data_IF_315347987146
#
_entry.id   IF_315347987146
#
_cell.length_a   1.000
_cell.length_b   1.000
_cell.length_c   1.000
_cell.angle_alpha   90.00
_cell.angle_beta   90.00
_cell.angle_gamma   90.00
#
_symmetry.space_group_name_H-M   'P 1'
#
loop_
_entity.id
_entity.type
_entity.pdbx_description
1 polymer ?
#
# COMPACT_ATOMS: atom_id res chain seq x y z
N UNK A 1 22.57 38.00 7.71
CA UNK A 1 22.85 36.86 9.00
C UNK A 1 23.66 36.29 8.34
N UNK A 2 24.54 35.49 8.41
CA UNK A 2 25.11 34.38 8.18
C UNK A 2 25.08 33.38 9.13
N UNK A 3 24.06 32.61 9.05
CA UNK A 3 23.98 31.48 9.41
C UNK A 3 24.70 30.26 8.96
N UNK A 4 25.87 30.44 10.19
CA UNK A 4 26.79 29.20 9.28
C UNK A 4 25.44 27.89 9.72
N UNK A 5 25.56 26.53 9.21
CA UNK A 5 24.61 25.23 9.34
C UNK A 5 26.02 24.78 9.02
N UNK A 6 26.09 23.91 10.90
CA UNK A 6 26.88 22.93 10.79
C UNK A 6 25.88 21.64 10.26
N UNK A 7 26.08 20.72 9.00
CA UNK A 7 25.51 19.68 8.46
C UNK A 7 26.31 18.83 9.38
N UNK A 8 25.50 17.84 10.11
CA UNK A 8 25.96 17.02 10.89
C UNK A 8 25.32 15.50 10.11
N UNK A 9 26.51 15.06 9.38
CA UNK A 9 26.13 13.67 8.75
C UNK A 9 25.88 12.92 9.49
N UNK A 10 24.93 12.54 9.21
CA UNK A 10 24.09 11.00 10.18
C UNK A 10 24.79 9.96 9.29
N UNK A 11 25.57 8.46 9.42
CA UNK A 11 25.66 7.74 8.68
C UNK A 11 24.91 6.20 9.03
N UNK A 12 24.10 6.35 8.29
CA UNK A 12 23.13 4.68 8.65
C UNK A 12 23.91 3.63 8.25
N UNK A 13 24.25 2.88 8.90
CA UNK A 13 25.17 1.59 8.37
C UNK A 13 24.74 0.69 8.50
N UNK A 14 23.60 0.02 7.34
CA UNK A 14 22.83 -1.24 7.21
C UNK A 14 24.14 -2.50 6.61
N UNK A 15 24.31 -3.66 7.60
CA UNK A 15 25.02 -4.89 7.71
C UNK A 15 24.03 -5.82 7.12
N UNK A 16 24.56 -6.44 5.94
CA UNK A 16 23.62 -7.33 5.31
C UNK A 16 24.79 -8.35 5.42
N UNK A 17 23.99 -9.56 6.67
CA UNK A 17 25.12 -10.69 7.09
C UNK A 17 24.92 -12.01 6.20
N UNK A 18 25.42 -11.89 4.83
CA UNK A 18 25.52 -13.23 4.22
C UNK A 18 26.22 -14.47 4.94
N UNK A 19 25.16 -15.36 4.52
CA UNK A 19 26.65 -17.14 5.11
C UNK A 19 25.46 -18.10 3.57
N UNK A 20 26.57 -18.24 3.02
CA UNK A 20 26.33 -19.24 2.21
C UNK A 20 26.75 -20.52 2.88
N UNK A 21 26.50 -21.81 2.34
CA UNK A 21 26.62 -22.99 2.46
C UNK A 21 27.16 -24.14 3.39
N UNK A 22 26.29 -25.41 3.28
CA UNK A 22 27.30 -26.53 3.00
C UNK A 22 26.39 -27.89 2.99
N UNK A 23 26.39 -28.55 1.83
CA UNK A 23 26.78 -29.80 1.59
C UNK A 23 25.52 -31.00 1.56
N UNK A 24 25.28 -31.49 0.59
CA UNK A 24 24.73 -32.23 0.42
C UNK A 24 25.61 -33.79 0.89
N UNK A 25 24.65 -34.64 1.53
CA UNK A 25 25.15 -35.97 1.40
C UNK A 25 24.18 -37.36 0.88
N UNK A 26 24.39 -38.20 0.15
CA UNK A 26 23.62 -38.86 -0.26
C UNK A 26 24.11 -40.81 0.73
N UNK A 27 22.48 -41.42 0.70
CA UNK A 27 22.95 -42.80 0.63
C UNK A 27 21.94 -43.55 1.03
N UNK A 28 21.30 -44.35 -0.09
CA UNK A 28 20.21 -45.50 -0.11
C UNK A 28 20.97 -46.20 0.89
N UNK A 29 19.71 -46.84 1.66
CA UNK A 29 20.09 -48.75 1.96
C UNK A 29 18.25 -49.13 2.06
N UNK A 30 18.39 -49.84 1.16
CA UNK A 30 17.24 -50.84 1.47
C UNK A 30 16.98 -51.32 2.71
N UNK A 31 15.26 -51.53 2.75
CA UNK A 31 14.88 -53.07 2.69
C UNK A 31 13.58 -53.03 2.39
N UNK A 32 13.59 -54.60 1.90
CA UNK A 32 11.99 -55.00 1.62
C UNK A 32 12.20 -56.58 2.25
N UNK A 33 11.06 -56.58 3.05
CA UNK A 33 10.29 -58.00 2.78
C UNK A 33 8.95 -57.89 3.69
N UNK A 34 8.11 -58.76 2.70
CA UNK A 34 7.06 -59.95 3.08
C UNK A 34 6.18 -59.69 4.63
N UNK A 35 4.75 -60.04 4.36
CA UNK A 35 3.97 -60.89 3.62
C UNK A 35 2.69 -60.71 3.87
N UNK A 36 1.84 -61.10 2.53
CA UNK A 36 0.45 -61.76 2.46
C UNK A 36 -0.61 -62.37 3.13
N UNK A 37 -1.76 -62.09 2.51
CA UNK A 37 -2.95 -62.82 3.15
C UNK A 37 -4.20 -62.07 2.63
N UNK A 38 -4.24 -62.35 1.46
CA UNK A 38 -5.52 -63.18 0.59
C UNK A 38 -6.70 -63.02 0.68
N UNK A 39 -6.97 -63.72 -0.47
CA UNK A 39 -8.56 -62.96 -0.91
C UNK A 39 -9.29 -64.31 -0.61
N UNK A 40 -10.70 -63.97 -0.15
CA UNK A 40 -11.72 -64.84 -0.02
C UNK A 40 -13.12 -64.25 -0.97
N UNK A 41 -13.06 -64.96 -2.06
CA UNK A 41 -14.45 -64.60 -3.21
C UNK A 41 -15.34 -65.22 -2.49
N UNK A 42 -16.68 -64.90 -1.66
CA UNK A 42 -17.88 -65.78 -2.04
C UNK A 42 -18.83 -64.92 -2.85
N UNK A 43 -19.51 -65.77 -3.78
CA UNK A 43 -20.79 -65.37 -4.61
C UNK A 43 -21.61 -65.26 -3.68
N UNK A 44 -22.80 -64.56 -3.27
CA UNK A 44 -24.37 -65.00 -3.01
C UNK A 44 -25.44 -63.65 -3.62
N UNK A 45 -25.91 -64.02 -4.10
CA UNK A 45 -26.99 -62.92 -5.33
C UNK A 45 -28.04 -62.72 -4.31
N UNK A 46 -28.07 -60.95 -3.67
CA UNK A 46 -29.18 -60.68 -3.14
C UNK A 46 -29.56 -59.18 -4.33
N UNK A 47 -30.09 -58.98 -5.26
CA UNK A 47 -31.47 -57.48 -5.75
C UNK A 47 -30.17 -56.67 -5.51
N UNK A 48 -29.88 -55.79 -6.66
CA UNK A 48 -30.00 -54.80 -7.08
C UNK A 48 -31.07 -53.22 -6.73
N UNK A 49 -31.00 -52.89 -5.61
CA UNK A 49 -31.35 -51.73 -5.68
C UNK A 49 -30.25 -50.64 -6.22
N UNK A 50 -30.93 -50.36 -6.97
CA UNK A 50 -30.37 -48.72 -7.56
C UNK A 50 -30.85 -47.72 -6.53
N UNK A 51 -29.95 -47.09 -5.50
CA UNK A 51 -30.08 -45.73 -4.50
C UNK A 51 -29.74 -44.62 -5.46
N UNK A 52 -30.17 -44.47 -6.20
CA UNK A 52 -29.92 -42.67 -6.36
C UNK A 52 -28.55 -41.78 -5.86
N UNK A 53 -27.40 -41.58 -6.50
CA UNK A 53 -26.02 -41.19 -5.98
C UNK A 53 -27.08 -40.12 -4.87
N UNK A 54 -26.92 -40.09 -3.85
CA UNK A 54 -26.43 -38.85 -3.08
C UNK A 54 -25.37 -38.07 -3.10
N UNK A 55 -25.09 -36.82 -4.04
CA UNK A 55 -24.52 -36.08 -4.13
C UNK A 55 -24.13 -35.88 -2.95
N UNK A 56 -23.00 -36.14 -2.40
CA UNK A 56 -22.63 -36.33 -1.27
C UNK A 56 -21.96 -34.72 -1.45
N UNK A 57 -22.34 -33.82 -1.05
CA UNK A 57 -22.18 -32.37 -0.59
C UNK A 57 -20.88 -32.34 0.15
N UNK A 58 -19.70 -31.71 -0.27
CA UNK A 58 -18.54 -32.33 0.39
C UNK A 58 -18.58 -31.80 1.68
N UNK A 59 -18.45 -32.23 2.60
CA UNK A 59 -17.98 -32.07 4.45
C UNK A 59 -16.88 -31.09 4.90
N UNK A 60 -16.51 -30.59 3.77
CA UNK A 60 -15.46 -29.01 4.07
C UNK A 60 -16.38 -28.17 5.50
N UNK A 61 -16.28 -28.43 6.18
CA UNK A 61 -16.49 -27.81 7.28
C UNK A 61 -16.98 -26.25 6.84
N UNK A 62 -18.19 -25.72 7.12
CA UNK A 62 -18.63 -24.16 6.58
C UNK A 62 -17.43 -23.53 7.10
N UNK A 63 -16.41 -22.65 6.34
CA UNK A 63 -15.50 -21.86 7.06
C UNK A 63 -15.93 -20.90 7.03
N UNK A 64 -17.17 -20.05 6.89
CA UNK A 64 -17.73 -18.90 7.46
C UNK A 64 -18.36 -18.30 5.74
N UNK A 65 -17.75 -18.76 4.64
CA UNK A 65 -18.09 -18.56 3.43
C UNK A 65 -19.76 -18.59 2.64
N UNK A 66 -20.60 -19.26 3.61
CA UNK A 66 -22.06 -19.50 3.14
C UNK A 66 -22.91 -18.10 3.48
N UNK A 67 -23.30 -17.91 2.14
CA UNK A 67 -24.24 -16.80 1.97
C UNK A 67 -25.74 -17.34 1.85
N UNK A 68 -26.51 -16.79 2.57
CA UNK A 68 -28.25 -17.26 2.81
C UNK A 68 -28.94 -16.73 1.32
N UNK A 69 -28.14 -15.70 0.54
CA UNK A 69 -28.35 -15.27 -0.92
C UNK A 69 -27.79 -16.19 -2.13
N UNK A 70 -29.24 -16.35 -3.73
CA UNK A 70 -28.72 -17.09 -4.11
C UNK A 70 -28.28 -16.34 -5.10
N UNK A 71 -27.30 -16.28 -5.56
CA UNK A 71 -26.53 -15.44 -6.71
C UNK A 71 -27.16 -15.29 -8.71
N UNK A 72 -27.49 -14.58 -9.61
CA UNK A 72 -27.61 -14.63 -10.82
C UNK A 72 -26.18 -15.21 -11.01
N UNK A 73 -26.35 -15.56 -12.39
CA UNK A 73 -25.16 -15.84 -13.35
C UNK A 73 -23.85 -14.61 -13.23
N UNK A 74 -25.01 -13.69 -13.07
CA UNK A 74 -24.13 -12.01 -13.79
C UNK A 74 -23.43 -11.82 -12.27
N UNK A 75 -24.03 -11.99 -11.17
CA UNK A 75 -23.74 -11.44 -9.97
C UNK A 75 -22.59 -12.52 -9.08
N UNK A 76 -21.66 -12.13 -8.47
CA UNK A 76 -20.52 -12.43 -7.80
C UNK A 76 -20.70 -12.53 -6.52
N UNK A 77 -20.92 -14.15 -5.65
CA UNK A 77 -21.35 -13.93 -4.38
C UNK A 77 -20.27 -13.51 -3.27
N UNK A 78 -20.32 -12.98 -2.28
CA UNK A 78 -19.23 -12.48 -1.38
C UNK A 78 -19.71 -12.17 -0.34
N UNK A 79 -18.64 -12.31 0.82
CA UNK A 79 -18.89 -12.31 2.29
C UNK A 79 -17.72 -11.91 2.96
N UNK A 80 -17.72 -11.31 4.14
CA UNK A 80 -16.45 -10.35 4.93
C UNK A 80 -17.15 -9.49 6.15
N UNK A 81 -16.02 -10.38 6.77
CA UNK A 81 -16.06 -10.03 8.40
C UNK A 81 -14.95 -9.70 9.09
N UNK A 82 -15.28 -8.63 9.88
CA UNK A 82 -13.95 -7.97 10.76
C UNK A 82 -13.75 -8.62 11.80
N UNK A 83 -12.61 -8.60 12.23
CA UNK A 83 -12.10 -9.24 13.41
C UNK A 83 -12.98 -8.63 14.54
N UNK A 84 -13.44 -9.33 15.95
CA UNK A 84 -13.80 -9.02 17.15
C UNK A 84 -13.43 -9.24 18.47
N UNK A 85 -12.79 -8.18 18.92
CA UNK A 85 -11.63 -8.20 19.62
C UNK A 85 -10.08 -8.58 19.33
N UNK A 86 -8.83 -9.18 19.90
CA UNK A 86 -8.09 -9.68 19.46
C UNK A 86 -7.95 -11.13 19.34
N UNK A 87 -8.76 -12.36 19.46
CA UNK A 87 -8.87 -13.89 18.74
C UNK A 87 -9.84 -14.20 18.34
N UNK A 88 -10.75 -13.04 17.68
CA UNK A 88 -11.40 -13.71 16.65
C UNK A 88 -11.08 -12.69 15.85
N UNK A 89 -10.49 -13.55 14.76
CA UNK A 89 -9.94 -12.77 13.18
C UNK A 89 -10.26 -12.77 12.25
N UNK A 90 -10.84 -11.86 11.46
CA UNK A 90 -11.54 -11.69 10.05
C UNK A 90 -12.04 -12.73 9.16
N UNK A 91 -12.47 -12.64 8.41
CA UNK A 91 -12.89 -13.67 7.31
C UNK A 91 -13.18 -13.18 5.97
N UNK A 92 -12.47 -13.29 5.00
CA UNK A 92 -12.90 -12.85 3.58
C UNK A 92 -13.39 -14.24 2.49
N UNK A 93 -14.43 -14.12 2.10
CA UNK A 93 -14.76 -14.98 0.78
C UNK A 93 -15.06 -13.82 -0.25
N UNK A 94 -14.95 -14.60 -1.25
CA UNK A 94 -15.24 -13.91 -2.71
C UNK A 94 -15.28 -15.06 -4.03
N UNK A 95 -16.44 -14.88 -4.50
CA UNK A 95 -16.66 -15.79 -5.22
C UNK A 95 -16.50 -17.20 -4.82
N UNK A 96 -17.24 -17.86 -3.73
CA UNK A 96 -17.32 -18.70 -2.96
C UNK A 96 -15.64 -19.35 -2.98
N UNK A 97 -14.69 -18.87 -2.61
CA UNK A 97 -13.37 -18.77 -2.35
C UNK A 97 -13.03 -18.14 -1.26
N UNK A 98 -12.40 -18.97 -0.15
CA UNK A 98 -12.09 -18.18 1.25
C UNK A 98 -10.56 -17.58 0.81
N UNK A 99 -10.34 -16.89 0.65
CA UNK A 99 -9.51 -15.42 0.54
C UNK A 99 -8.66 -15.22 2.45
N UNK A 100 -9.46 -15.05 3.55
CA UNK A 100 -8.57 -14.71 4.39
C UNK A 100 -9.08 -14.92 5.64
N UNK A 101 -8.64 -16.13 6.48
CA UNK A 101 -9.38 -17.10 7.24
C UNK A 101 -7.87 -17.49 8.57
N UNK A 102 -8.09 -17.87 9.36
CA UNK A 102 -7.27 -18.58 10.74
C UNK A 102 -6.55 -20.00 10.60
N UNK A 103 -7.35 -20.53 9.54
CA UNK A 103 -7.20 -21.85 9.27
C UNK A 103 -6.47 -22.08 8.02
N UNK A 104 -6.13 -20.87 6.68
CA UNK A 104 -5.88 -21.03 5.64
C UNK A 104 -4.11 -21.00 6.13
N UNK A 105 -3.25 -21.97 5.80
CA UNK A 105 -1.70 -21.73 5.53
C UNK A 105 -1.53 -20.57 4.83
N UNK A 106 -0.36 -19.82 5.29
CA UNK A 106 0.67 -18.88 4.57
C UNK A 106 -0.39 -17.17 4.64
N UNK A 107 -1.20 -17.26 5.62
CA UNK A 107 -2.63 -16.22 5.54
C UNK A 107 -1.63 -15.26 6.39
N UNK A 108 -0.56 -14.37 5.99
CA UNK A 108 -0.43 -12.77 6.78
C UNK A 108 -2.22 -11.99 7.42
N UNK A 109 -2.06 -12.81 8.53
CA UNK A 109 -3.92 -12.06 9.47
C UNK A 109 -2.96 -11.62 11.14
N UNK A 110 -3.46 -10.18 11.15
CA UNK A 110 -3.10 -9.77 11.94
C UNK A 110 -3.91 -8.72 12.44
N UNK A 111 -3.30 -7.27 13.54
CA UNK A 111 -3.80 -6.63 13.87
C UNK A 111 -3.96 -5.72 12.75
N UNK A 112 -4.70 -4.36 12.55
CA UNK A 112 -4.88 -3.23 11.59
C UNK A 112 -6.05 -3.78 10.50
N UNK A 113 -5.54 -3.75 8.93
CA UNK A 113 -6.47 -3.77 7.77
C UNK A 113 -5.80 -5.02 7.60
N UNK A 114 -6.80 -5.91 6.94
CA UNK A 114 -6.63 -7.49 5.91
C UNK A 114 -7.33 -7.41 4.88
N UNK A 115 -6.27 -7.76 3.94
CA UNK A 115 -7.13 -6.77 2.51
C UNK A 115 -7.02 -7.89 1.85
N UNK A 116 -7.47 -8.38 0.96
CA UNK A 116 -7.59 -9.24 -0.41
C UNK A 116 -8.07 -8.37 -1.49
N UNK A 117 -6.64 -8.32 -2.64
CA UNK A 117 -7.24 -8.02 -3.76
C UNK A 117 -6.98 -9.09 -4.81
N UNK A 118 -7.81 -8.29 -5.68
CA UNK A 118 -9.01 -8.71 -6.90
C UNK A 118 -8.72 -8.17 -8.43
N UNK A 119 -8.48 -9.26 -9.15
CA UNK A 119 -8.75 -8.47 -10.65
C UNK A 119 -10.02 -8.43 -10.87
N UNK A 120 -10.86 -7.25 -11.47
CA UNK A 120 -11.87 -7.04 -12.04
C UNK A 120 -12.46 -7.59 -12.69
N UNK A 121 -11.69 -8.16 -14.05
CA UNK A 121 -12.05 -9.03 -15.29
C UNK A 121 -11.95 -10.18 -15.25
N UNK A 122 -11.19 -10.52 -14.57
CA UNK A 122 -10.52 -12.28 -14.27
C UNK A 122 -11.52 -12.89 -12.94
N UNK A 123 -11.63 -12.12 -12.15
CA UNK A 123 -11.78 -12.31 -10.42
C UNK A 123 -10.71 -13.44 -9.81
N UNK A 124 -9.53 -12.99 -10.54
CA UNK A 124 -8.33 -13.86 -9.91
C UNK A 124 -7.76 -13.42 -9.11
N UNK A 125 -7.19 -13.56 -7.43
CA UNK A 125 -6.62 -13.22 -6.86
C UNK A 125 -5.05 -12.62 -6.59
N UNK A 126 -4.96 -11.55 -6.62
CA UNK A 126 -4.16 -10.52 -6.90
C UNK A 126 -2.91 -11.22 -5.90
N UNK A 127 -3.02 -10.41 -4.47
CA UNK A 127 -2.89 -10.30 -3.27
C UNK A 127 -3.38 -10.36 -2.04
N UNK A 128 -3.04 -10.95 -0.84
CA UNK A 128 -3.50 -11.00 0.13
C UNK A 128 -2.55 -10.67 1.46
N UNK A 129 -3.04 -9.56 1.50
CA UNK A 129 -1.46 -8.95 2.53
C UNK A 129 -2.99 -8.57 3.78
N UNK A 130 -1.58 -8.57 5.01
CA UNK A 130 -2.12 -7.86 6.56
C UNK A 130 -1.51 -6.69 6.56
N UNK A 131 -1.73 -5.38 6.97
CA UNK A 131 -0.99 -4.19 7.40
C UNK A 131 -1.54 -3.62 8.88
N UNK A 132 -0.56 -3.69 9.90
CA UNK A 132 -0.52 -3.25 11.13
C UNK A 132 -0.26 -1.90 10.99
N UNK A 133 -1.71 -1.02 10.91
CA UNK A 133 -2.23 0.50 10.65
C UNK A 133 -1.67 1.25 11.82
N UNK A 134 -1.61 0.48 13.28
CA UNK A 134 -1.39 1.09 14.60
C UNK A 134 -0.28 1.39 14.16
N UNK A 135 1.08 0.91 13.74
CA UNK A 135 2.59 0.96 13.61
C UNK A 135 2.93 1.76 12.81
N UNK A 136 2.45 1.66 11.71
CA UNK A 136 2.66 1.93 10.16
C UNK A 136 1.77 1.91 9.16
N UNK A 137 1.18 3.56 9.10
CA UNK A 137 0.53 3.51 7.54
C UNK A 137 0.73 3.30 6.59
N UNK A 138 2.29 3.80 5.64
CA UNK A 138 3.03 4.44 5.17
C UNK A 138 2.98 2.91 3.89
N UNK A 139 3.26 1.87 4.09
CA UNK A 139 3.01 0.30 3.22
C UNK A 139 1.66 0.08 2.91
N UNK A 140 0.70 0.38 3.92
CA UNK A 140 -0.77 0.01 3.22
C UNK A 140 -1.36 1.07 2.27
N UNK A 141 -0.57 3.02 2.42
CA UNK A 141 -0.96 3.65 1.55
C UNK A 141 -0.31 3.02 0.18
N UNK A 142 1.02 3.41 0.39
CA UNK A 142 1.79 2.58 -1.12
C UNK A 142 1.57 1.19 -1.89
N UNK A 143 0.90 0.16 -0.65
CA UNK A 143 0.36 -0.69 -1.42
C UNK A 143 -0.98 -0.66 -2.42
N UNK A 144 -1.68 0.40 -1.58
CA UNK A 144 -3.25 0.73 -2.38
C UNK A 144 -2.89 1.41 -3.66
N UNK A 145 -1.85 2.56 -3.63
CA UNK A 145 -1.60 3.68 -4.29
C UNK A 145 -0.83 3.08 -5.56
N UNK A 146 0.05 2.11 -5.54
CA UNK A 146 1.05 1.92 -6.50
C UNK A 146 0.94 0.37 -7.08
N UNK A 147 0.37 -0.55 -6.52
CA UNK A 147 0.40 -2.04 -6.64
C UNK A 147 -0.94 -2.32 -7.40
N UNK A 148 -1.93 -1.71 -7.32
CA UNK A 148 -3.11 -1.53 -7.81
C UNK A 148 -3.91 -0.98 -8.69
N UNK A 149 -4.05 -1.82 -9.78
CA UNK A 149 -4.64 -0.81 -11.11
C UNK A 149 -6.01 -0.54 -11.04
N UNK A 150 -6.42 0.29 -11.65
CA UNK A 150 -7.82 1.59 -11.65
C UNK A 150 -8.54 -0.02 -12.01
N UNK A 151 -9.94 0.20 -10.73
CA UNK A 151 -11.11 -1.10 -11.16
C UNK A 151 -10.67 -1.85 -10.52
N UNK A 152 -9.15 -2.69 -9.70
CA UNK A 152 -9.36 -3.62 -9.73
C UNK A 152 -10.01 -3.87 -8.04
N UNK A 153 -10.44 -4.59 -7.71
CA UNK A 153 -11.35 -5.11 -6.19
C UNK A 153 -10.34 -5.15 -4.77
N UNK A 154 -10.90 -4.29 -3.65
CA UNK A 154 -10.20 -4.52 -2.68
C UNK A 154 -11.27 -4.51 -1.65
N UNK A 155 -11.00 -5.78 -1.15
CA UNK A 155 -11.92 -6.17 0.07
C UNK A 155 -11.12 -6.13 1.69
N UNK A 156 -11.43 -5.44 2.24
CA UNK A 156 -10.72 -4.63 3.28
C UNK A 156 -11.15 -4.93 4.57
N UNK A 157 -10.92 -5.87 5.75
CA UNK A 157 -11.64 -6.27 7.10
C UNK A 157 -10.36 -5.74 8.26
N UNK A 158 -10.97 -4.99 9.11
CA UNK A 158 -10.35 -4.73 10.06
C UNK A 158 -10.19 -5.82 11.33
N UNK A 159 -9.23 -5.79 12.10
CA UNK A 159 -8.55 -6.11 12.95
C UNK A 159 -8.05 -5.89 14.54
N UNK A 160 -8.79 -5.93 15.31
CA UNK A 160 -7.99 -5.59 16.77
C UNK A 160 -8.29 -3.65 16.89
N UNK A 161 -7.16 -3.17 16.16
CA UNK A 161 -6.95 -1.83 15.69
C UNK A 161 -6.42 -1.57 14.54
N UNK A 162 -7.26 -0.37 13.93
CA UNK A 162 -6.74 -0.07 12.29
C UNK A 162 -6.62 1.43 12.39
N UNK A 163 -6.67 2.50 13.21
CA UNK A 163 -7.11 3.62 12.97
C UNK A 163 -6.17 4.74 13.50
N UNK A 164 -5.16 3.74 15.04
CA UNK A 164 -3.96 4.56 15.52
C UNK A 164 -3.16 5.58 14.80
N UNK A 165 -2.80 4.63 13.88
CA UNK A 165 -1.60 5.65 12.88
C UNK A 165 -1.83 5.60 11.43
N UNK A 166 -3.16 5.52 11.59
CA UNK A 166 -3.83 5.58 10.01
C UNK A 166 -4.20 7.41 9.63
N UNK A 167 -3.58 7.93 8.55
CA UNK A 167 -3.67 9.02 8.27
C UNK A 167 -4.38 9.51 7.37
N UNK A 168 -4.58 10.97 6.84
CA UNK A 168 -5.97 11.47 6.32
C UNK A 168 -5.35 11.11 4.64
N UNK A 169 -4.13 10.97 4.65
CA UNK A 169 -3.93 10.06 3.20
C UNK A 169 -4.90 9.24 2.66
N UNK A 170 -4.37 8.37 3.58
CA UNK A 170 -4.81 7.13 3.69
C UNK A 170 -6.41 6.99 3.28
N UNK A 171 -7.20 7.53 4.27
CA UNK A 171 -8.48 7.61 4.88
C UNK A 171 -9.08 8.33 3.39
N UNK A 172 -8.35 9.31 2.60
CA UNK A 172 -8.67 9.89 1.11
C UNK A 172 -8.60 9.52 0.37
N UNK A 173 -7.69 8.32 0.60
CA UNK A 173 -7.82 7.11 -0.49
C UNK A 173 -8.50 6.14 -0.85
N UNK A 174 -9.03 6.28 0.38
CA UNK A 174 -9.88 4.59 0.85
C UNK A 174 -11.71 5.35 0.32
N UNK A 175 -11.49 6.62 0.31
CA UNK A 175 -12.60 7.17 -0.24
C UNK A 175 -12.91 7.40 -1.71
N UNK A 176 -11.60 6.87 -2.48
CA UNK A 176 -11.56 7.24 -3.48
C UNK A 176 -11.50 5.41 -3.95
N UNK A 177 -11.53 4.73 -3.30
CA UNK A 177 -12.18 3.04 -3.20
C UNK A 177 -13.60 3.17 -2.98
N UNK A 178 -14.30 3.89 -2.90
CA UNK A 178 -15.40 3.98 -3.01
C UNK A 178 -16.02 4.43 -1.24
N UNK A 179 -15.05 4.34 -0.19
CA UNK A 179 -15.97 4.58 0.92
C UNK A 179 -16.25 5.53 0.75
N UNK A 180 -17.75 5.79 2.00
CA UNK A 180 -18.52 6.69 2.51
C UNK A 180 -18.23 7.11 4.21
N UNK A 181 -17.67 5.95 4.68
CA UNK A 181 -18.00 6.07 6.21
C UNK A 181 -16.48 5.90 6.68
N UNK A 182 -15.18 5.42 5.99
CA UNK A 182 -14.20 5.65 6.75
C UNK A 182 -13.41 6.92 7.38
N UNK A 183 -13.93 8.58 7.11
CA UNK A 183 -13.38 9.20 8.04
C UNK A 183 -13.85 8.90 9.59
N UNK A 184 -14.91 8.55 9.76
CA UNK A 184 -15.96 8.40 10.69
C UNK A 184 -15.38 6.97 11.42
N UNK A 185 -14.73 6.23 11.18
CA UNK A 185 -14.37 5.24 12.17
C UNK A 185 -13.24 5.44 12.84
N UNK A 186 -13.46 5.15 14.20
CA UNK A 186 -12.56 5.43 15.63
C UNK A 186 -11.96 3.91 16.36
N UNK A 187 -10.87 4.62 17.30
CA UNK A 187 -10.17 3.49 17.78
C UNK A 187 -11.12 1.92 17.83
N UNK A 188 -10.65 1.46 17.33
CA UNK A 188 -11.19 -0.58 17.79
C UNK A 188 -12.98 -0.77 17.45
N UNK A 189 -12.94 0.63 16.51
CA UNK A 189 -14.53 0.11 15.91
C UNK A 189 -13.78 -0.61 14.88
N UNK A 190 -15.31 -1.68 14.39
CA UNK A 190 -15.14 -2.74 13.38
C UNK A 190 -15.61 -2.16 12.09
N UNK A 191 -14.52 -2.69 11.31
CA UNK A 191 -14.91 -2.08 9.56
C UNK A 191 -14.51 -3.09 8.52
N UNK A 192 -15.93 -3.41 7.49
CA UNK A 192 -15.06 -3.71 6.50
C UNK A 192 -16.09 -3.06 5.32
N UNK A 193 -15.22 -3.06 4.34
CA UNK A 193 -15.62 -2.69 2.85
C UNK A 193 -15.10 -3.64 1.66
N UNK A 194 -15.96 -3.64 0.84
CA UNK A 194 -15.49 -4.03 -0.56
C UNK A 194 -15.68 -2.64 -1.55
N UNK A 195 -14.22 -1.88 -2.12
CA UNK A 195 -14.59 -1.19 -3.12
C UNK A 195 -13.01 -1.36 -4.40
N UNK A 196 -13.08 -0.48 -4.79
CA UNK A 196 -12.67 -0.39 -6.53
C UNK A 196 -11.87 0.81 -6.25
N UNK A 197 -10.37 0.60 -7.12
CA UNK A 197 -9.51 1.73 -7.22
C UNK A 197 -10.09 2.67 -8.33
N UNK A 198 -10.32 3.60 -8.04
CA UNK A 198 -11.18 4.95 -8.69
C UNK A 198 -12.42 4.95 -8.46
N UNK A 199 -13.23 3.93 -7.65
CA UNK A 199 -14.58 4.11 -7.21
C UNK A 199 -15.22 5.34 -7.04
N UNK A 200 -16.40 5.74 -7.52
CA UNK A 200 -16.70 7.25 -6.57
C UNK A 200 -17.05 6.67 -5.06
N UNK A 201 -16.99 7.69 -4.13
CA UNK A 201 -17.13 8.06 -2.81
C UNK A 201 -18.93 7.51 -2.55
N UNK A 202 -19.01 6.71 -1.35
CA UNK A 202 -20.46 5.78 -1.48
C UNK A 202 -21.05 4.95 -2.53
N UNK A 203 -19.99 4.74 -3.04
CA UNK A 203 -20.21 3.41 -4.14
C UNK A 203 -19.44 1.99 -3.65
N UNK A 204 -19.40 2.20 -2.43
CA UNK A 204 -17.79 0.64 -2.03
C UNK A 204 -19.40 -0.05 -1.27
N UNK A 205 -19.62 -1.45 -0.97
CA UNK A 205 -19.93 -2.58 0.21
C UNK A 205 -19.47 -2.27 1.05
N UNK A 206 -19.91 -1.34 2.10
CA UNK A 206 -19.54 -1.44 3.85
C UNK A 206 -20.33 -1.76 4.81
N UNK A 207 -19.50 -1.94 5.98
CA UNK A 207 -20.24 -1.77 7.25
C UNK A 207 -19.36 -1.28 8.31
N UNK A 208 -19.50 -0.66 8.79
CA UNK A 208 -19.11 0.22 10.36
C UNK A 208 -19.61 -0.06 11.43
N UNK A 209 -18.96 -0.67 12.31
CA UNK A 209 -19.53 -1.07 13.63
C UNK A 209 -18.93 -0.57 14.87
N UNK A 210 -19.81 0.60 15.24
CA UNK A 210 -19.08 1.26 16.89
C UNK A 210 -18.85 0.70 17.82
N UNK A 211 -17.69 0.98 18.42
CA UNK A 211 -17.57 0.30 19.96
C UNK A 211 -18.21 0.69 21.24
N UNK A 212 -18.80 2.45 20.48
CA UNK A 212 -19.88 2.47 21.79
C UNK A 212 -18.76 2.89 23.25
N UNK A 213 -19.70 2.28 24.11
CA UNK A 213 -18.21 1.94 25.56
C UNK A 213 -18.10 0.84 25.62
N UNK A 214 -17.86 0.01 25.26
CA UNK A 214 -17.19 -1.50 24.73
C UNK A 214 -15.78 -0.79 24.56
N UNK A 215 -14.87 -2.12 24.94
CA UNK A 215 -13.15 -2.10 25.16
C UNK A 215 -12.71 -1.87 22.93
N UNK A 216 -13.92 -3.26 22.32
CA UNK A 216 -14.16 -3.01 21.61
C UNK A 216 -15.48 -3.36 20.16
N UNK A 217 -15.18 -3.04 18.91
CA UNK A 217 -16.79 -3.10 18.11
C UNK A 217 -17.11 -4.28 18.28
N UNK A 218 -18.45 -5.05 18.05
CA UNK A 218 -18.70 -5.74 17.60
C UNK A 218 -18.25 -5.99 16.11
N UNK A 219 -18.38 -7.21 15.63
CA UNK A 219 -17.99 -7.47 14.33
C UNK A 219 -18.63 -7.02 12.84
N UNK A 220 -18.25 -6.25 12.21
CA UNK A 220 -18.74 -5.96 11.29
C UNK A 220 -18.86 -6.78 9.80
N UNK A 221 -19.83 -6.60 9.38
CA UNK A 221 -20.43 -8.01 8.75
C UNK A 221 -20.51 -7.74 7.20
N UNK A 222 -20.37 -7.77 5.99
CA UNK A 222 -21.08 -7.41 4.66
C UNK A 222 -21.14 -9.04 4.18
N UNK A 223 -22.71 -9.11 3.50
CA UNK A 223 -22.66 -10.56 2.38
C UNK A 223 -23.93 -10.37 1.43
N UNK A 224 -23.46 -10.97 0.36
CA UNK A 224 -24.35 -11.00 -0.62
C UNK A 224 -23.77 -11.20 -2.09
N UNK A 225 -24.55 -10.43 -3.19
CA UNK A 225 -24.14 -10.87 -4.33
C UNK A 225 -23.81 -9.42 -5.11
N UNK A 226 -22.78 -9.09 -6.05
CA UNK A 226 -22.64 -7.88 -6.18
C UNK A 226 -22.38 -8.31 -7.90
N UNK A 227 -22.63 -7.36 -8.90
CA UNK A 227 -22.10 -7.19 -10.09
C UNK A 227 -20.63 -6.06 -10.06
N UNK A 228 -19.76 -6.53 -10.68
CA UNK A 228 -18.66 -5.41 -10.95
C UNK A 228 -18.20 -5.19 -12.07
N UNK A 229 -17.82 -3.40 -12.43
CA UNK A 229 -17.61 -2.58 -11.41
C UNK A 229 -19.22 -1.91 -10.53
N UNK A 230 -18.78 -1.89 -9.36
CA UNK A 230 -19.78 -1.41 -8.26
C UNK A 230 -20.31 -0.38 -9.03
N UNK A 231 -19.64 0.40 -9.82
CA UNK A 231 -19.78 1.66 -10.18
C UNK A 231 -19.11 2.31 -11.25
N UNK A 232 -18.75 3.64 -11.71
CA UNK A 232 -18.02 4.18 -12.78
C UNK A 232 -16.84 3.98 -12.00
N UNK A 233 -15.82 3.78 -12.43
CA UNK A 233 -14.14 3.85 -12.21
C UNK A 233 -13.63 4.83 -13.06
N UNK A 234 -13.49 5.94 -12.15
CA UNK A 234 -12.45 6.91 -12.64
C UNK A 234 -10.91 6.84 -12.10
N UNK A 235 -10.14 6.55 -13.28
CA UNK A 235 -8.78 6.63 -13.32
C UNK A 235 -7.84 7.26 -12.22
N UNK A 236 -7.48 6.81 -10.87
CA UNK A 236 -6.58 7.71 -9.90
C UNK A 236 -5.06 8.18 -10.71
N UNK A 237 -5.04 9.27 -11.40
CA UNK A 237 -3.67 9.80 -11.25
C UNK A 237 -3.16 10.18 -9.85
N UNK A 238 -2.28 9.44 -9.21
CA UNK A 238 -1.31 10.24 -8.47
C UNK A 238 -0.89 10.93 -9.01
N UNK A 239 0.24 12.07 -8.51
CA UNK A 239 1.66 12.53 -8.87
C UNK A 239 2.51 11.31 -8.07
N UNK A 240 2.49 10.53 -9.62
CA UNK A 240 3.86 9.35 -9.92
C UNK A 240 4.64 10.65 -9.98
N UNK A 241 5.85 10.89 -8.66
CA UNK A 241 6.95 11.29 -9.39
C UNK A 241 7.36 10.92 -10.28
N UNK A 242 7.35 11.69 -11.63
CA UNK A 242 8.56 10.85 -12.75
C UNK A 242 9.21 10.74 -12.58
N UNK A 243 9.96 9.58 -11.69
CA UNK A 243 11.32 9.28 -11.20
C UNK A 243 12.25 9.33 -12.07
N UNK A 244 11.83 9.11 -13.36
CA UNK A 244 12.45 8.74 -14.78
C UNK A 244 11.53 9.72 -15.61
N UNK A 245 11.59 11.30 -15.60
CA UNK A 245 11.55 12.15 -16.32
C UNK A 245 13.04 12.03 -16.95
N UNK A 246 13.14 11.60 -17.92
CA UNK A 246 14.67 11.84 -18.82
C UNK A 246 14.24 13.07 -19.33
N UNK A 247 13.33 13.83 -18.58
CA UNK A 247 12.83 15.55 -19.22
C UNK A 247 14.02 16.14 -18.94
N UNK A 248 14.58 16.85 -19.36
CA UNK A 248 15.65 17.86 -19.12
C UNK A 248 15.02 18.82 -17.87
N UNK A 249 15.94 18.73 -16.89
CA UNK A 249 16.43 19.58 -15.56
C UNK A 249 16.05 21.23 -16.45
N UNK A 250 15.18 21.26 -16.07
CA UNK A 250 14.67 23.17 -16.40
C UNK A 250 15.65 24.20 -16.16
N UNK A 251 16.50 24.67 -16.57
CA UNK A 251 17.33 25.66 -16.01
C UNK A 251 17.57 26.85 -16.26
N UNK A 252 16.52 28.20 -15.57
CA UNK A 252 16.72 29.35 -15.65
C UNK A 252 17.87 30.42 -15.61
N UNK A 253 17.64 31.56 -15.09
CA UNK A 253 18.96 32.36 -15.41
C UNK A 253 20.07 31.68 -14.69
N UNK A 254 21.19 32.25 -15.06
CA UNK A 254 22.52 32.07 -14.83
C UNK A 254 23.40 32.65 -14.72
N UNK A 255 23.94 32.53 -13.48
CA UNK A 255 24.71 33.87 -12.22
C UNK A 255 26.07 32.83 -12.21
N UNK A 256 27.31 34.09 -12.57
CA UNK A 256 28.42 33.50 -12.11
C UNK A 256 28.15 33.14 -10.43
N UNK A 257 29.28 31.72 -10.50
CA UNK A 257 29.00 31.18 -9.10
C UNK A 257 28.18 31.70 -8.06
N UNK A 258 26.66 31.38 -8.87
CA UNK A 258 25.84 31.71 -8.03
C UNK A 258 25.56 32.67 -6.68
N UNK A 259 26.32 33.82 -7.47
CA UNK A 259 26.43 35.12 -6.92
C UNK A 259 27.45 35.48 -5.11
N UNK A 260 28.78 34.24 -5.60
CA UNK A 260 29.67 34.41 -4.61
C UNK A 260 30.73 34.47 -5.09
N UNK A 261 30.98 35.61 -4.38
CA UNK A 261 32.98 36.36 -4.63
C UNK A 261 33.58 35.48 -4.88
N UNK A 262 33.93 34.80 -3.99
CA UNK A 262 35.25 33.97 -4.25
C UNK A 262 35.06 32.24 -4.41
N UNK A 263 35.60 32.22 -5.49
CA UNK A 263 35.34 31.05 -6.20
C UNK A 263 35.66 29.78 -5.45
N UNK A 264 34.85 28.48 -6.08
CA UNK A 264 34.65 27.08 -5.38
C UNK A 264 35.87 26.83 -5.45
N UNK A 265 36.67 25.47 -4.64
CA UNK A 265 37.75 24.85 -5.20
C UNK A 265 37.26 23.53 -6.14
N UNK A 266 37.64 22.74 -6.09
CA UNK A 266 38.07 21.40 -7.69
C UNK A 266 36.74 20.56 -6.71
N UNK A 267 36.75 20.47 -5.65
CA UNK A 267 35.45 19.30 -4.95
C UNK A 267 34.46 20.42 -4.48
N UNK A 268 34.53 21.22 -4.99
CA UNK A 268 33.25 22.14 -4.21
C UNK A 268 32.31 23.06 -5.69
N UNK A 269 30.86 23.03 -5.01
CA UNK A 269 30.28 23.77 -6.14
C UNK A 269 29.29 25.02 -5.17
N UNK A 270 29.29 25.96 -6.03
CA UNK A 270 28.39 27.18 -5.92
C UNK A 270 26.92 27.31 -5.22
N UNK A 271 26.34 27.07 -4.29
CA UNK A 271 24.78 26.77 -4.24
C UNK A 271 24.66 28.68 -3.63
N UNK A 272 23.30 28.76 -4.20
CA UNK A 272 21.99 30.34 -3.55
C UNK A 272 20.88 29.75 -3.17
N UNK A 273 20.85 29.35 -1.95
CA UNK A 273 19.39 29.03 -1.26
C UNK A 273 18.78 30.12 -0.68
N UNK A 274 17.20 30.76 -1.54
CA UNK A 274 16.35 31.61 -1.34
C UNK A 274 15.10 31.04 -0.74
N UNK A 275 14.38 31.45 0.11
CA UNK A 275 13.21 31.28 0.57
C UNK A 275 12.17 31.81 -0.29
N UNK A 276 12.31 33.02 -1.00
CA UNK A 276 11.31 34.10 -0.41
C UNK A 276 11.23 34.61 0.78
N UNK A 277 10.79 35.91 0.42
CA UNK A 277 10.02 36.75 1.68
C UNK A 277 8.51 36.70 1.56
N UNK A 278 8.12 36.50 1.00
CA UNK A 278 6.45 36.47 1.19
C UNK A 278 5.80 35.36 -0.09
N UNK A 279 4.34 35.46 -0.37
CA UNK A 279 3.50 34.69 -1.26
C UNK A 279 4.12 35.39 -2.99
N UNK A 280 4.44 36.02 -3.03
CA UNK A 280 4.95 36.73 -4.37
C UNK A 280 6.32 36.46 -4.57
N UNK A 281 7.19 36.35 -3.76
CA UNK A 281 8.46 36.20 -4.00
C UNK A 281 9.08 34.94 -4.00
N UNK A 282 8.58 33.92 -5.09
CA UNK A 282 8.89 32.92 -5.02
C UNK A 282 10.54 32.09 -4.96
N UNK A 283 10.75 31.14 -4.53
CA UNK A 283 11.83 30.60 -3.80
C UNK A 283 12.76 30.10 -4.99
N UNK A 284 14.54 30.37 -4.50
CA UNK A 284 15.40 29.94 -6.13
C UNK A 284 16.27 29.42 -5.22
N UNK A 285 16.62 28.21 -5.95
CA UNK A 285 17.99 27.38 -6.10
C UNK A 285 18.74 27.81 -6.94
N UNK A 286 20.16 28.01 -6.78
CA UNK A 286 21.26 28.07 -8.15
C UNK A 286 21.94 27.38 -7.39
N UNK A 287 22.78 26.40 -8.44
CA UNK A 287 23.49 25.19 -8.50
C UNK A 287 24.65 25.59 -9.37
N UNK A 288 25.83 25.47 -9.20
CA UNK A 288 26.83 25.99 -10.01
C UNK A 288 26.72 26.70 -11.24
N UNK A 289 26.40 28.11 -10.73
CA UNK A 289 25.60 28.99 -11.22
C UNK A 289 24.74 28.73 -12.24
N UNK A 290 23.73 27.81 -12.14
CA UNK A 290 22.32 27.32 -12.95
C UNK A 290 21.27 27.83 -11.58
N UNK A 291 20.26 28.50 -12.09
CA UNK A 291 19.31 28.69 -11.47
C UNK A 291 17.97 27.17 -11.71
N UNK A 292 18.09 26.13 -10.75
CA UNK A 292 17.06 25.25 -11.11
C UNK A 292 15.90 24.96 -10.45
N UNK A 293 15.86 25.87 -9.33
CA UNK A 293 14.64 26.22 -8.82
C UNK A 293 14.17 27.92 -8.91
N UNK A 294 13.44 28.22 -9.44
CA UNK A 294 12.77 29.85 -9.67
C UNK A 294 11.23 29.91 -10.14
N UNK A 295 10.81 30.93 -10.49
CA UNK A 295 9.39 31.48 -10.74
C UNK A 295 9.56 30.56 -12.48
N UNK A 296 8.40 29.69 -12.38
CA UNK A 296 8.08 29.15 -13.67
C UNK A 296 9.18 28.30 -13.99
N UNK A 297 10.51 27.88 -13.32
CA UNK A 297 11.31 26.39 -13.52
C UNK A 297 11.04 25.29 -12.15
N UNK A 298 10.66 24.12 -13.01
CA UNK A 298 10.63 22.90 -12.24
C UNK A 298 9.77 23.30 -11.13
N UNK A 299 8.64 23.71 -11.42
CA UNK A 299 7.41 23.61 -10.66
C UNK A 299 7.29 24.37 -9.35
N UNK A 300 8.42 25.57 -9.31
CA UNK A 300 8.84 26.01 -8.16
C UNK A 300 7.61 26.48 -7.04
N UNK A 301 7.03 26.30 -5.92
CA UNK A 301 5.60 26.69 -5.74
C UNK A 301 5.66 26.57 -4.09
N UNK A 302 4.65 26.39 -3.43
CA UNK A 302 4.15 26.39 -1.90
C UNK A 302 4.91 25.11 -1.37
N UNK A 303 4.95 25.20 -0.44
CA UNK A 303 6.05 23.59 0.44
C UNK A 303 7.10 23.72 0.13
N UNK A 304 7.89 22.55 -0.17
CA UNK A 304 8.85 22.07 0.38
C UNK A 304 9.43 21.66 -1.14
N UNK A 305 10.58 22.96 -1.74
CA UNK A 305 11.20 22.80 -3.33
C UNK A 305 12.70 21.94 -3.18
N UNK A 306 12.95 20.71 -3.73
CA UNK A 306 14.12 19.76 -3.66
C UNK A 306 14.80 19.77 -4.60
N UNK A 307 16.15 19.71 -4.63
CA UNK A 307 17.05 19.75 -6.00
C UNK A 307 18.08 18.68 -4.61
N UNK A 308 18.51 17.49 -6.02
CA UNK A 308 19.52 16.86 -5.45
C UNK A 308 20.56 16.82 -6.44
N UNK A 309 21.53 16.80 -5.88
CA UNK A 309 23.19 16.68 -6.26
C UNK A 309 24.15 15.74 -6.57
N UNK A 310 24.33 15.51 -7.60
CA UNK A 310 25.31 14.30 -7.78
C UNK A 310 26.76 14.69 -7.19
N UNK A 311 27.32 13.34 -6.35
CA UNK A 311 28.98 13.72 -6.23
C UNK A 311 29.55 14.39 -6.96
N UNK A 312 29.20 14.30 -8.40
CA UNK A 312 29.86 14.78 -9.59
C UNK A 312 29.45 16.04 -9.80
N UNK A 313 28.51 17.33 -9.18
CA UNK A 313 28.24 18.04 -9.15
C UNK A 313 27.32 18.49 -9.21
N UNK A 314 26.74 17.39 -10.62
CA UNK A 314 25.69 17.96 -11.71
C UNK A 314 24.10 17.74 -10.92
N UNK A 315 23.16 18.41 -10.91
CA UNK A 315 21.95 18.34 -10.96
C UNK A 315 21.33 17.14 -11.34
N UNK A 316 20.84 16.36 -10.37
CA UNK A 316 20.12 14.79 -11.18
C UNK A 316 18.62 14.71 -11.03
N UNK A 317 18.38 15.09 -10.05
CA UNK A 317 16.96 15.31 -9.69
C UNK A 317 15.98 16.40 -8.98
N UNK A 318 15.04 17.37 -9.19
CA UNK A 318 14.33 18.74 -8.86
C UNK A 318 12.63 17.80 -8.45
N UNK A 319 12.81 18.08 -7.03
CA UNK A 319 11.05 17.86 -6.57
C UNK A 319 10.26 19.32 -6.11
N UNK A 320 9.08 19.36 -6.13
CA UNK A 320 8.46 20.29 -5.74
C UNK A 320 6.99 19.20 -4.34
N UNK A 321 6.62 19.83 -3.90
CA UNK A 321 5.81 19.07 -2.58
C UNK A 321 5.12 20.29 -2.06
N UNK A 322 4.42 20.19 -1.97
CA UNK A 322 3.29 21.14 -1.70
C UNK A 322 2.25 20.64 -0.74
N UNK A 323 3.13 20.48 0.84
CA UNK A 323 3.05 20.21 2.02
C UNK A 323 1.84 20.76 2.92
N UNK A 324 1.19 22.01 2.12
CA UNK A 324 0.12 23.14 2.65
C UNK A 324 -1.11 22.28 2.44
N UNK A 325 -0.96 21.71 0.94
CA UNK A 325 -2.29 21.20 -0.26
C UNK A 325 -2.20 19.39 0.30
N UNK A 326 -1.10 19.25 0.39
CA UNK A 326 -0.92 17.85 0.15
C UNK A 326 -0.60 17.03 1.45
N UNK A 327 -0.61 15.60 1.38
CA UNK A 327 0.36 14.66 2.66
C UNK A 327 1.83 14.97 1.99
N UNK A 328 2.61 14.28 3.01
CA UNK A 328 4.22 13.98 2.60
C UNK A 328 4.20 12.98 2.17
N UNK A 329 3.48 11.99 1.65
CA UNK A 329 3.53 10.58 0.94
C UNK A 329 5.12 10.87 -0.54
N UNK A 330 4.32 11.34 -1.17
CA UNK A 330 5.24 11.85 -2.30
C UNK A 330 6.67 12.53 -1.83
N UNK A 331 6.65 13.13 -0.73
CA UNK A 331 8.34 13.74 -0.17
C UNK A 331 8.81 12.64 0.28
N UNK A 332 8.10 11.74 0.86
CA UNK A 332 9.13 10.07 1.54
C UNK A 332 9.41 9.46 0.62
N UNK A 333 8.24 9.50 -0.61
CA UNK A 333 8.94 7.83 -1.76
C UNK A 333 9.80 9.33 -1.96
N UNK A 334 9.70 10.37 -2.83
CA UNK A 334 11.08 10.84 -3.31
C UNK A 334 12.51 10.55 -2.75
N UNK A 335 12.22 10.99 -1.51
CA UNK A 335 13.52 10.85 -0.37
C UNK A 335 14.18 9.54 -0.90
N UNK A 336 12.90 8.52 -0.52
CA UNK A 336 13.19 6.78 -0.50
C UNK A 336 14.54 6.63 -1.28
N UNK A 337 13.71 6.72 -2.40
CA UNK A 337 14.32 6.59 -4.53
C UNK A 337 15.59 7.79 -4.45
N UNK A 338 16.25 8.30 -3.62
CA UNK A 338 17.71 8.94 -3.98
C UNK A 338 19.07 7.61 -3.32
N UNK A 339 19.81 7.80 -4.84
CA UNK A 339 20.84 6.84 -4.38
C UNK A 339 21.63 7.46 -3.33
N UNK A 340 22.73 6.57 -2.83
CA UNK A 340 23.44 6.58 -1.74
C UNK A 340 24.63 7.47 -2.27
N UNK A 341 25.11 8.89 -1.43
CA UNK A 341 26.07 9.25 -2.21
C UNK A 341 25.84 10.91 -2.72
N UNK A 342 24.71 11.53 -2.83
CA UNK A 342 23.88 12.41 -3.48
C UNK A 342 23.78 13.73 -1.89
N UNK A 343 23.87 14.88 -2.57
CA UNK A 343 23.44 15.88 -1.43
C UNK A 343 21.92 16.48 -2.55
N UNK A 344 21.37 16.69 -0.58
CA UNK A 344 19.84 17.35 -1.05
C UNK A 344 20.05 18.58 -0.74
N UNK A 345 19.43 19.68 -1.57
CA UNK A 345 19.04 20.92 -1.29
C UNK A 345 17.81 21.43 -1.17
N UNK A 346 17.12 21.92 0.22
CA UNK A 346 15.85 22.15 0.56
C UNK A 346 15.07 23.43 0.66
N UNK A 347 14.32 23.68 0.15
CA UNK A 347 13.73 25.01 0.07
C UNK A 347 12.20 25.27 0.64
N UNK A 348 11.85 25.86 2.01
CA UNK A 348 10.34 26.07 2.18
C UNK A 348 10.13 27.45 1.55
N UNK A 349 8.59 27.15 0.90
CA UNK A 349 8.20 28.36 0.31
C UNK A 349 7.02 28.90 1.44
N UNK A 350 6.39 29.99 1.35
CA UNK A 350 5.00 30.04 1.85
C UNK A 350 4.82 29.57 3.35
N UNK A 351 4.06 28.28 3.05
CA UNK A 351 3.91 27.42 4.14
C UNK A 351 4.35 26.01 3.44
N UNK A 352 4.62 25.16 4.64
CA UNK A 352 5.83 23.54 4.00
C UNK A 352 5.59 22.85 5.52
N UNK A 353 4.99 23.22 6.03
CA UNK A 353 4.66 22.01 7.68
C UNK A 353 3.27 22.05 8.18
N UNK A 354 2.34 22.10 7.50
CA UNK A 354 0.96 22.23 8.00
C UNK A 354 0.19 20.53 7.56
N UNK A 355 0.90 19.72 6.86
CA UNK A 355 0.72 18.62 6.74
C UNK A 355 1.98 17.42 6.10
#
# INVERSE_FOLDING_TARGET
>A
MIILVSITVIFINTYVLSQRNFSLVSDNVLDRNFRKGEQIYNRNQTKLFFPQPLVQRSLLPDLGCEIDDKCSDDTIPYKAISGEGTDKYPIICFNNKLLIHKTLKDTKIGRGLNVAVVDSKTYDVKFIENFDTYLEETFFLRFLRLKLNDGDIAIIASHDEMTYGLKDASLTLLENYGSQTIKGVKYRDSYVMIGQKGLARGKAIEMHQSKGRSDFGSAAQISGCAKFPLGQITPLSFPTLEVNKEGKIAVGTTIKNCGLTATCKENEFAAHVYTGKDNNDEPKICVDGKYVIAKGINDAGRGLNVVVVSNGKEVIRTGHFDTWKDDSTNLEIFLENLEDNVIIIVVSFDEASLK
#
